data_IF_883872955539
#
_entry.id   IF_883872955539
#
_cell.length_a   1.000
_cell.length_b   1.000
_cell.length_c   1.000
_cell.angle_alpha   90.00
_cell.angle_beta   90.00
_cell.angle_gamma   90.00
#
_symmetry.space_group_name_H-M   'P 1'
#
loop_
_entity.id
_entity.type
_entity.pdbx_description
1 polymer ?
#
# COMPACT_ATOMS: atom_id res chain seq x y z
N UNK A 1 -29.39 47.32 -54.66
CA UNK A 1 -27.99 47.72 -54.12
C UNK A 1 -28.16 47.93 -52.61
N UNK A 2 -28.15 47.24 -51.36
CA UNK A 2 -27.08 46.88 -50.70
C UNK A 2 -26.88 47.21 -49.46
N UNK A 3 -27.95 46.71 -48.46
CA UNK A 3 -27.34 46.17 -47.52
C UNK A 3 -26.46 46.80 -46.34
N UNK A 4 -27.01 47.09 -45.37
CA UNK A 4 -26.23 48.18 -44.31
C UNK A 4 -25.99 46.83 -42.78
N UNK A 5 -25.00 46.97 -42.36
CA UNK A 5 -25.09 45.56 -41.49
C UNK A 5 -25.13 45.70 -40.10
N UNK A 6 -25.79 45.06 -39.13
CA UNK A 6 -25.62 44.84 -37.89
C UNK A 6 -24.35 44.89 -36.89
N UNK A 7 -24.29 45.23 -35.67
CA UNK A 7 -23.66 44.55 -34.61
C UNK A 7 -22.96 45.35 -33.41
N UNK A 8 -23.50 46.10 -32.77
CA UNK A 8 -23.78 45.43 -31.18
C UNK A 8 -22.47 45.45 -30.64
N UNK A 9 -22.13 45.89 -29.96
CA UNK A 9 -20.67 45.80 -29.27
C UNK A 9 -21.06 45.45 -27.68
N UNK A 10 -21.22 44.35 -26.75
CA UNK A 10 -21.64 44.11 -26.07
C UNK A 10 -20.07 44.55 -25.04
N UNK A 11 -20.34 45.84 -24.07
CA UNK A 11 -19.16 46.07 -23.38
C UNK A 11 -19.17 44.35 -21.88
N UNK A 12 -17.92 43.90 -21.88
CA UNK A 12 -17.44 42.70 -21.26
C UNK A 12 -17.56 43.03 -19.37
N UNK A 13 -18.70 42.73 -18.51
CA UNK A 13 -18.30 42.37 -17.34
C UNK A 13 -17.11 41.24 -17.29
N UNK A 14 -15.86 42.40 -16.94
CA UNK A 14 -14.36 41.31 -16.71
C UNK A 14 -14.23 41.22 -15.10
N UNK A 15 -14.99 41.02 -14.46
CA UNK A 15 -14.76 40.64 -12.96
C UNK A 15 -14.17 39.18 -12.63
N UNK A 16 -12.64 39.63 -12.80
CA UNK A 16 -11.69 38.14 -12.17
C UNK A 16 -12.02 37.66 -10.63
N UNK A 17 -12.76 36.86 -10.85
CA UNK A 17 -13.17 35.86 -9.98
C UNK A 17 -12.15 34.92 -9.47
N UNK A 18 -10.71 35.46 -9.16
CA UNK A 18 -10.01 34.44 -8.75
C UNK A 18 -9.66 34.19 -7.44
N UNK A 19 -10.68 33.26 -7.01
CA UNK A 19 -10.85 32.89 -5.31
C UNK A 19 -10.43 31.76 -5.38
N UNK A 20 -9.24 31.55 -4.75
CA UNK A 20 -8.98 31.17 -3.80
C UNK A 20 -8.56 29.21 -4.38
N UNK A 21 -7.39 29.30 -4.86
CA UNK A 21 -6.43 28.06 -4.97
C UNK A 21 -5.85 28.09 -3.92
N UNK A 22 -6.15 27.94 -2.62
CA UNK A 22 -5.81 27.60 -1.41
C UNK A 22 -5.86 26.01 -0.89
N UNK A 23 -5.08 25.70 -2.10
CA UNK A 23 -4.98 24.40 -0.91
C UNK A 23 -4.94 23.75 0.94
N UNK A 24 -5.16 23.31 1.71
CA UNK A 24 -5.13 23.43 2.62
C UNK A 24 -3.86 22.66 3.07
N UNK A 25 -2.66 22.74 3.36
CA UNK A 25 -1.41 22.59 3.92
C UNK A 25 -1.98 21.85 5.18
N UNK A 26 -2.14 20.10 4.84
CA UNK A 26 -2.51 19.50 5.88
C UNK A 26 -1.21 19.65 6.63
N UNK A 27 -1.53 20.53 8.18
CA UNK A 27 -0.18 20.55 9.15
C UNK A 27 -0.84 19.38 10.35
N UNK A 28 -0.43 18.16 10.39
CA UNK A 28 -0.24 17.28 11.13
C UNK A 28 -0.28 17.75 12.64
N UNK A 29 -0.92 17.27 13.47
CA UNK A 29 -0.95 18.07 14.85
C UNK A 29 0.24 17.78 15.62
N UNK A 30 0.51 18.83 16.31
CA UNK A 30 2.08 19.11 17.15
C UNK A 30 2.32 17.76 18.09
N UNK A 31 3.16 16.25 17.25
CA UNK A 31 3.13 15.74 18.19
C UNK A 31 3.63 13.86 17.36
N UNK A 32 2.53 14.58 16.16
CA UNK A 32 2.94 13.62 14.63
C UNK A 32 4.13 13.18 14.36
N UNK A 33 5.23 12.41 15.61
CA UNK A 33 6.05 11.99 14.55
C UNK A 33 6.01 11.53 13.02
N UNK A 34 6.12 12.21 11.98
CA UNK A 34 6.44 11.39 10.71
C UNK A 34 7.21 10.45 10.70
N UNK A 35 6.64 9.01 10.67
CA UNK A 35 7.46 7.58 10.58
C UNK A 35 8.69 8.01 9.47
N UNK A 36 9.63 8.11 9.88
CA UNK A 36 10.85 8.28 9.51
C UNK A 36 11.07 7.29 8.13
N UNK A 37 9.92 6.25 7.86
CA UNK A 37 10.59 4.88 7.42
C UNK A 37 10.91 5.81 5.50
N UNK A 38 11.56 5.12 4.79
CA UNK A 38 12.27 5.69 3.65
C UNK A 38 10.86 4.96 2.93
N UNK A 39 10.51 5.96 2.04
CA UNK A 39 9.10 5.41 1.14
C UNK A 39 9.88 4.38 0.33
N UNK A 40 10.85 4.56 -0.57
CA UNK A 40 11.29 3.19 -0.81
C UNK A 40 10.99 1.95 -0.23
N UNK A 41 10.49 1.35 0.62
CA UNK A 41 10.33 -0.10 1.14
C UNK A 41 8.97 0.16 0.93
N UNK A 42 8.38 -0.91 0.15
CA UNK A 42 7.39 -1.36 -0.47
C UNK A 42 6.05 -0.81 0.49
N UNK A 43 4.99 0.03 -0.23
CA UNK A 43 3.54 0.43 1.02
C UNK A 43 3.02 -0.57 1.39
N UNK A 44 3.16 -1.87 0.61
CA UNK A 44 2.15 -2.90 1.22
C UNK A 44 2.25 -4.01 2.15
N UNK A 45 3.70 -3.60 2.70
CA UNK A 45 4.48 -4.49 3.67
C UNK A 45 4.68 -3.70 4.99
N UNK A 46 3.72 -4.20 6.19
CA UNK A 46 3.79 -3.77 7.24
C UNK A 46 4.71 -4.76 8.28
N UNK A 47 6.23 -4.10 8.63
CA UNK A 47 6.77 -4.94 9.57
C UNK A 47 7.05 -4.26 11.04
N UNK A 48 6.04 -4.88 11.84
CA UNK A 48 5.74 -4.52 13.40
C UNK A 48 7.21 -4.11 14.07
N UNK A 49 7.53 -3.03 14.64
CA UNK A 49 8.45 -2.90 14.99
C UNK A 49 9.38 -3.40 16.08
N UNK A 50 9.18 -4.06 16.66
CA UNK A 50 9.59 -5.36 17.92
C UNK A 50 10.43 -5.87 16.82
N UNK A 51 9.80 -6.32 15.30
CA UNK A 51 10.78 -7.47 14.42
C UNK A 51 11.34 -7.05 13.42
N UNK A 52 11.65 -5.54 13.05
CA UNK A 52 11.79 -4.79 12.34
C UNK A 52 13.85 -5.24 11.59
N UNK A 53 14.29 -5.13 13.11
CA UNK A 53 15.27 -5.47 13.21
C UNK A 53 16.22 -7.22 12.58
N UNK A 54 15.22 -7.87 12.81
CA UNK A 54 15.38 -9.52 12.92
C UNK A 54 15.10 -10.26 11.73
N UNK A 55 14.26 -9.06 10.74
CA UNK A 55 13.94 -9.99 9.44
C UNK A 55 14.16 -8.90 8.52
N UNK A 56 14.49 -9.94 7.26
CA UNK A 56 14.61 -9.22 6.01
C UNK A 56 13.61 -9.74 5.43
N UNK A 57 13.48 -8.79 4.51
CA UNK A 57 11.99 -8.80 3.40
C UNK A 57 12.76 -8.52 2.47
N UNK A 58 12.33 -9.28 1.04
CA UNK A 58 13.01 -8.96 -0.20
C UNK A 58 11.55 -8.69 -0.54
N UNK A 59 12.32 -8.25 -2.43
CA UNK A 59 11.03 -7.76 -2.83
C UNK A 59 9.83 -9.10 -3.64
N UNK A 60 8.81 -8.49 -3.11
CA UNK A 60 7.58 -9.75 -3.49
C UNK A 60 7.34 -9.58 -4.49
N UNK A 61 6.77 -11.42 -5.10
CA UNK A 61 6.56 -11.85 -5.95
C UNK A 61 5.31 -11.84 -6.48
N UNK A 62 4.48 -10.96 -7.02
CA UNK A 62 3.16 -10.73 -7.83
C UNK A 62 2.77 -11.64 -9.28
N UNK A 63 2.26 -12.47 -8.93
CA UNK A 63 1.66 -13.40 -10.43
C UNK A 63 0.08 -13.03 -9.84
N UNK A 64 -0.56 -13.17 -11.71
CA UNK A 64 -1.89 -13.65 -12.46
C UNK A 64 -1.84 -14.84 -12.85
N UNK A 65 -3.02 -15.79 -12.58
CA UNK A 65 -3.31 -16.93 -13.38
C UNK A 65 -4.67 -16.46 -14.18
N UNK A 66 -4.78 -17.06 -14.84
CA UNK A 66 -5.91 -17.29 -16.12
C UNK A 66 -6.95 -17.01 -15.68
N UNK A 67 -7.37 -17.24 -14.08
CA UNK A 67 -8.67 -17.08 -13.39
C UNK A 67 -8.56 -15.60 -12.68
N UNK A 68 -7.79 -14.80 -13.15
CA UNK A 68 -7.85 -13.74 -12.39
C UNK A 68 -7.29 -13.83 -10.58
N UNK A 69 -6.88 -15.06 -10.49
CA UNK A 69 -6.29 -14.83 -9.21
C UNK A 69 -4.90 -14.51 -8.96
N UNK A 70 -4.18 -13.25 -8.12
CA UNK A 70 -3.47 -12.67 -7.84
C UNK A 70 -2.95 -13.30 -6.46
N UNK A 71 -1.76 -14.05 -7.09
CA UNK A 71 -1.07 -14.54 -6.08
C UNK A 71 0.64 -13.54 -5.58
N UNK A 72 0.66 -13.63 -4.17
CA UNK A 72 1.74 -13.05 -4.08
C UNK A 72 3.08 -13.93 -3.09
N UNK A 73 4.03 -13.67 -3.41
CA UNK A 73 5.27 -14.96 -2.62
C UNK A 73 6.20 -13.87 -2.17
N UNK A 74 5.75 -13.40 -0.86
CA UNK A 74 6.97 -12.65 -0.32
C UNK A 74 8.12 -13.45 0.31
N UNK A 75 9.41 -13.51 -0.12
CA UNK A 75 10.56 -13.72 0.33
C UNK A 75 11.20 -13.30 1.67
N UNK A 76 10.95 -14.42 2.73
CA UNK A 76 11.64 -13.71 4.18
C UNK A 76 13.37 -14.15 4.60
N UNK A 77 13.67 -13.81 5.38
CA UNK A 77 14.95 -14.62 6.12
C UNK A 77 15.33 -13.50 7.67
N UNK A 78 15.29 -14.91 8.30
CA UNK A 78 15.87 -14.11 9.55
C UNK A 78 17.07 -13.70 9.67
N UNK A 79 17.11 -12.60 10.20
CA UNK A 79 18.92 -11.87 10.77
C UNK A 79 19.01 -11.94 12.15
N UNK A 80 19.21 -13.20 12.74
CA UNK A 80 18.82 -13.28 14.13
C UNK A 80 20.50 -14.63 14.18
N UNK A 81 21.17 -14.63 15.05
CA UNK A 81 22.24 -15.42 15.69
C UNK A 81 21.90 -17.28 15.46
N UNK A 82 23.13 -17.73 14.93
CA UNK A 82 22.91 -19.06 14.62
C UNK A 82 22.53 -19.67 16.09
N UNK A 83 21.10 -20.82 15.60
CA UNK A 83 20.23 -21.84 16.39
C UNK A 83 19.10 -20.86 17.22
N UNK A 84 19.06 -19.09 16.55
CA UNK A 84 17.58 -18.69 17.21
C UNK A 84 16.95 -18.36 15.97
N UNK A 85 15.71 -19.35 16.58
CA UNK A 85 14.25 -18.96 15.41
C UNK A 85 13.45 -17.85 15.94
N UNK A 86 12.86 -17.17 14.62
CA UNK A 86 11.68 -16.76 14.88
C UNK A 86 10.74 -17.27 14.56
N UNK A 87 9.56 -17.12 16.00
CA UNK A 87 8.16 -16.99 15.61
C UNK A 87 7.19 -16.14 15.16
N UNK A 88 6.60 -16.06 14.01
CA UNK A 88 5.92 -14.88 13.56
C UNK A 88 4.56 -15.65 13.39
N UNK A 89 3.68 -14.46 13.45
CA UNK A 89 2.41 -14.63 12.57
C UNK A 89 2.58 -13.25 11.95
N UNK A 90 1.83 -13.49 10.16
CA UNK A 90 1.46 -12.65 9.35
C UNK A 90 -0.16 -13.20 8.93
N UNK A 91 -0.59 -11.95 7.91
CA UNK A 91 -1.80 -11.94 7.12
C UNK A 91 -1.47 -11.22 5.73
N UNK A 92 -2.44 -11.67 5.11
CA UNK A 92 -2.82 -10.58 3.78
C UNK A 92 -3.73 -10.52 3.45
N UNK A 93 -3.66 -9.00 3.22
CA UNK A 93 -5.24 -8.14 2.85
C UNK A 93 -4.91 -8.05 1.39
N UNK A 94 -6.51 -8.55 0.58
CA UNK A 94 -6.54 -7.95 -0.82
C UNK A 94 -7.27 -6.89 -0.53
N UNK A 95 -6.89 -6.14 -1.96
CA UNK A 95 -7.65 -4.70 -1.97
C UNK A 95 -7.83 -4.60 -3.45
N UNK A 96 -9.44 -4.18 -3.72
CA UNK A 96 -9.93 -4.10 -5.11
C UNK A 96 -9.00 -3.07 -5.71
N UNK A 97 -9.55 -2.12 -6.43
CA UNK A 97 -8.81 -1.19 -7.59
C UNK A 97 -9.25 0.20 -6.52
N UNK A 98 -10.16 0.01 -6.28
CA UNK A 98 -10.68 1.51 -5.19
C UNK A 98 -9.61 1.47 -4.03
N UNK A 99 -9.14 0.49 -3.57
CA UNK A 99 -8.18 0.24 -2.35
C UNK A 99 -9.33 0.01 -1.24
N UNK A 100 -10.57 -0.60 -1.63
CA UNK A 100 -11.74 -1.21 -0.49
C UNK A 100 -10.76 -2.86 -0.44
N UNK A 101 -10.94 -3.27 1.38
CA UNK A 101 -10.44 -4.63 1.60
C UNK A 101 -11.76 -5.51 0.95
N UNK A 102 -11.64 -6.54 0.08
CA UNK A 102 -12.04 -8.00 0.08
C UNK A 102 -12.65 -8.81 0.36
N UNK A 103 -11.60 -9.12 1.33
CA UNK A 103 -11.79 -9.61 2.74
C UNK A 103 -11.66 -9.30 4.08
N UNK A 104 -12.58 -8.84 4.52
CA UNK A 104 -12.82 -7.95 5.81
C UNK A 104 -12.55 -8.51 6.98
N UNK A 105 -12.08 -9.82 6.47
CA UNK A 105 -10.88 -10.68 8.09
C UNK A 105 -10.57 -11.70 7.97
N UNK A 106 -8.69 -11.57 7.45
CA UNK A 106 -8.28 -12.08 7.00
C UNK A 106 -7.22 -12.89 8.47
N UNK A 107 -7.49 -14.22 8.15
CA UNK A 107 -6.67 -15.04 9.47
C UNK A 107 -4.84 -14.65 9.23
N UNK A 108 -5.07 -14.49 10.92
CA UNK A 108 -3.02 -14.61 11.68
C UNK A 108 -2.61 -15.92 10.93
N UNK A 109 -1.65 -16.48 10.40
CA UNK A 109 -0.87 -17.87 9.71
C UNK A 109 0.26 -17.73 10.54
N UNK A 110 0.71 -18.44 11.03
CA UNK A 110 1.69 -18.99 11.92
C UNK A 110 2.79 -19.64 11.31
N UNK A 111 4.13 -18.56 11.41
CA UNK A 111 5.85 -19.63 11.08
C UNK A 111 6.78 -19.22 11.56
N UNK A 112 7.43 -20.51 12.16
CA UNK A 112 8.96 -20.29 12.13
C UNK A 112 9.82 -20.62 11.23
N UNK A 113 10.83 -19.40 11.15
CA UNK A 113 11.65 -19.03 10.53
C UNK A 113 13.35 -19.10 11.56
N UNK A 114 13.77 -20.32 11.03
CA UNK A 114 14.93 -20.56 11.43
C UNK A 114 16.42 -19.64 10.95
N UNK A 115 17.02 -19.26 11.41
CA UNK A 115 18.14 -18.62 10.91
C UNK A 115 19.14 -18.88 9.21
N UNK A 116 19.50 -18.04 8.50
CA UNK A 116 20.03 -18.04 6.95
C UNK A 116 18.88 -18.81 5.99
N UNK A 117 18.11 -19.72 6.56
CA UNK A 117 17.35 -20.07 5.59
C UNK A 117 16.02 -18.47 4.63
N UNK A 118 16.00 -19.17 3.67
CA UNK A 118 14.55 -18.39 2.92
C UNK A 118 13.69 -18.77 2.72
N UNK A 119 12.54 -18.30 3.51
CA UNK A 119 11.07 -18.66 3.79
C UNK A 119 10.76 -18.13 3.05
N UNK A 120 9.17 -18.48 1.78
CA UNK A 120 8.40 -17.42 1.56
C UNK A 120 6.56 -17.35 2.09
N UNK A 121 6.03 -16.38 2.47
CA UNK A 121 5.01 -16.60 2.98
C UNK A 121 4.40 -15.85 1.68
N UNK A 122 3.26 -16.77 1.30
CA UNK A 122 2.31 -16.90 0.42
C UNK A 122 0.97 -16.49 0.09
N UNK A 123 -0.08 -15.97 0.00
CA UNK A 123 -1.15 -16.16 -0.62
C UNK A 123 -1.88 -15.83 -1.81
N UNK A 124 -2.82 -16.16 -1.75
CA UNK A 124 -3.87 -16.20 -3.36
C UNK A 124 -5.14 -15.31 -2.89
N UNK A 125 -5.57 -14.63 -3.85
CA UNK A 125 -7.18 -13.56 -3.31
C UNK A 125 -7.81 -14.35 -3.65
N UNK A 126 -8.75 -14.44 -3.16
CA UNK A 126 -10.17 -15.46 -3.36
C UNK A 126 -11.10 -14.98 -4.60
N UNK A 127 -11.17 -13.49 -4.65
CA UNK A 127 -11.44 -12.89 -5.94
C UNK A 127 -10.93 -12.00 -6.84
N UNK A 128 -11.19 -12.28 -8.08
CA UNK A 128 -10.71 -11.65 -9.13
C UNK A 128 -10.42 -10.74 -9.14
N UNK A 129 -11.00 -9.46 -8.62
CA UNK A 129 -11.37 -7.96 -8.41
C UNK A 129 -10.07 -7.81 -7.66
N UNK A 130 -9.36 -8.68 -7.16
CA UNK A 130 -7.87 -8.06 -6.31
C UNK A 130 -7.30 -7.39 -7.11
N UNK A 131 -6.82 -5.63 -7.13
CA UNK A 131 -6.05 -5.41 -8.03
C UNK A 131 -4.70 -4.74 -6.95
N UNK A 132 -4.64 -5.51 -5.37
CA UNK A 132 -3.43 -4.97 -4.38
C UNK A 132 -3.73 -5.49 -3.34
N UNK A 133 -2.25 -5.73 -2.32
CA UNK A 133 -3.13 -6.40 -1.35
C UNK A 133 -1.35 -5.76 -0.43
N UNK A 134 -1.44 -6.04 0.53
CA UNK A 134 -0.99 -5.92 1.94
C UNK A 134 -0.69 -6.61 2.68
N UNK A 135 0.61 -7.04 3.48
CA UNK A 135 0.84 -7.99 3.98
C UNK A 135 1.58 -7.02 5.66
N UNK A 136 1.04 -7.77 6.65
CA UNK A 136 1.09 -7.56 7.93
C UNK A 136 1.98 -8.96 8.92
N UNK A 137 2.89 -8.05 9.31
CA UNK A 137 4.35 -9.50 10.13
C UNK A 137 4.30 -9.07 11.37
N UNK A 138 4.05 -10.12 12.32
CA UNK A 138 4.54 -9.43 13.92
C UNK A 138 4.85 -10.73 15.02
N UNK A 139 5.52 -10.56 16.26
CA UNK A 139 6.32 -11.81 16.72
C UNK A 139 4.79 -12.21 17.20
N UNK A 140 4.81 -14.26 16.98
CA UNK A 140 3.98 -14.78 17.34
C UNK A 140 4.34 -14.70 19.07
N UNK A 141 3.32 -15.00 20.18
CA UNK A 141 3.46 -14.89 21.04
C UNK A 141 3.06 -16.58 21.63
#
# INVERSE_FOLDING_TARGET
MTRSTTVLLLLACGAALTACNQTPRYRPPPGSLEDPLPVANYPNINVHRPLTQYILVADPIATRDDLGTLRIDTPIRANVRPNEDLNLQYKYQFLDAQGRVLQPEPAWQYIRVAPTIQYYLTANSMDDRAADWRLEIMPAR
#
